data_IF_591515108991
#
_entry.id   IF_591515108991
#
_cell.length_a   1.000
_cell.length_b   1.000
_cell.length_c   1.000
_cell.angle_alpha   90.00
_cell.angle_beta   90.00
_cell.angle_gamma   90.00
#
_symmetry.space_group_name_H-M   'P 1'
#
loop_
_entity.id
_entity.type
_entity.pdbx_description
1 polymer ?
#
# COMPACT_ATOMS: atom_id res chain seq x y z
N UNK A 1 17.49 5.09 10.34
CA UNK A 1 17.15 3.92 9.61
C UNK A 1 15.76 4.30 8.58
N UNK A 2 15.62 4.26 7.83
CA UNK A 2 14.72 3.89 6.90
C UNK A 2 13.57 2.61 7.44
N UNK A 3 13.04 3.17 7.64
CA UNK A 3 11.06 1.87 7.77
C UNK A 3 10.77 0.99 6.77
N UNK A 4 11.54 0.13 7.01
CA UNK A 4 10.37 -0.66 6.04
C UNK A 4 9.72 -1.25 6.17
N UNK A 5 9.01 -1.18 5.21
CA UNK A 5 7.35 -1.80 4.79
C UNK A 5 7.61 -3.44 5.05
N UNK A 6 6.70 -4.41 5.79
CA UNK A 6 6.98 -5.49 5.82
C UNK A 6 6.42 -6.13 4.54
N UNK A 7 7.09 -7.28 4.00
CA UNK A 7 6.53 -8.09 2.80
C UNK A 7 5.00 -8.50 2.75
N UNK A 8 4.37 -8.82 4.30
CA UNK A 8 3.20 -9.41 4.06
C UNK A 8 2.44 -7.84 4.08
N UNK A 9 2.85 -6.65 4.65
CA UNK A 9 1.88 -5.28 4.12
C UNK A 9 2.06 -4.83 2.81
N UNK A 10 3.03 -5.08 2.42
CA UNK A 10 3.75 -4.90 0.43
C UNK A 10 2.44 -5.76 -0.01
N UNK A 11 2.35 -7.39 0.10
CA UNK A 11 1.52 -8.02 -0.26
C UNK A 11 -0.07 -7.52 -0.03
N UNK A 12 -0.94 -6.90 1.09
CA UNK A 12 -1.59 -6.17 0.95
C UNK A 12 -2.04 -5.25 0.17
N UNK A 13 -1.30 -4.42 0.16
CA UNK A 13 -1.35 -3.07 -0.50
C UNK A 13 -1.63 -3.61 -2.02
N UNK A 14 -0.67 -4.63 -2.92
CA UNK A 14 -0.77 -5.05 -3.74
C UNK A 14 -2.00 -5.50 -4.62
N UNK A 15 -2.18 -6.55 -3.92
CA UNK A 15 -3.72 -7.18 -3.45
C UNK A 15 -4.59 -6.29 -3.79
N UNK A 16 -4.64 -5.30 -2.49
CA UNK A 16 -5.53 -4.38 -2.78
C UNK A 16 -5.53 -3.22 -4.06
N UNK A 17 -4.46 -3.03 -4.57
CA UNK A 17 -4.58 -1.98 -6.00
C UNK A 17 -4.75 -3.14 -7.05
N UNK A 18 -4.22 -3.76 -6.96
CA UNK A 18 -4.88 -5.31 -8.51
C UNK A 18 -7.12 -5.19 -8.10
N UNK A 19 -7.23 -4.74 -7.10
CA UNK A 19 -8.73 -4.41 -6.79
C UNK A 19 -9.58 -3.36 -7.01
N UNK A 20 -8.40 -2.45 -7.85
CA UNK A 20 -8.48 -0.99 -8.33
C UNK A 20 -9.16 -0.49 -6.68
N UNK A 21 -9.08 -0.40 -6.05
CA UNK A 21 -9.72 0.37 -4.26
C UNK A 21 -8.77 1.77 -4.39
N UNK A 22 -9.26 2.47 -4.01
CA UNK A 22 -8.50 4.40 -3.36
C UNK A 22 -7.83 3.55 -2.58
N UNK A 23 -6.98 4.34 -3.17
CA UNK A 23 -5.64 4.71 -2.45
C UNK A 23 -5.66 4.96 -1.05
N UNK A 24 -6.45 5.04 -0.48
CA UNK A 24 -6.99 5.83 1.26
C UNK A 24 -7.66 4.82 1.89
N UNK A 25 -8.37 3.82 0.82
CA UNK A 25 -9.18 2.68 1.34
C UNK A 25 -7.94 1.99 1.39
N UNK A 26 -6.94 1.83 0.20
CA UNK A 26 -6.03 0.75 0.55
C UNK A 26 -4.96 1.21 1.87
N UNK A 27 -4.41 2.66 2.00
CA UNK A 27 -3.93 3.15 3.64
C UNK A 27 -4.63 2.71 4.70
N UNK A 28 -6.07 2.96 4.78
CA UNK A 28 -6.83 2.57 5.81
C UNK A 28 -6.91 1.05 6.48
N UNK A 29 -6.98 0.38 5.40
CA UNK A 29 -7.05 -1.57 5.25
C UNK A 29 -5.64 -2.16 6.05
N UNK A 30 -4.99 -1.48 5.04
CA UNK A 30 -3.26 -1.72 5.61
C UNK A 30 -2.35 -1.41 6.69
N UNK A 31 -2.94 -0.43 7.40
CA UNK A 31 -2.13 0.62 7.86
C UNK A 31 -0.73 1.20 7.72
N UNK A 32 -0.60 0.67 5.98
CA UNK A 32 0.11 1.93 5.53
C UNK A 32 0.00 3.55 5.22
N UNK A 33 1.00 4.12 5.10
CA UNK A 33 0.62 5.92 4.46
C UNK A 33 0.22 5.72 3.31
N UNK A 34 -0.79 6.69 3.12
CA UNK A 34 -1.23 6.78 1.95
C UNK A 34 0.28 6.78 0.46
N UNK A 35 1.50 8.29 0.71
CA UNK A 35 2.07 8.12 0.29
C UNK A 35 2.81 6.88 -0.24
N UNK A 36 3.10 6.09 0.53
CA UNK A 36 3.81 4.45 0.27
C UNK A 36 2.70 3.80 -0.62
N UNK A 37 1.46 4.01 -0.55
CA UNK A 37 0.72 3.47 -1.52
C UNK A 37 0.48 3.27 -2.69
N UNK A 38 0.66 5.42 -2.57
CA UNK A 38 1.03 5.79 -3.95
C UNK A 38 2.28 5.90 -4.80
N UNK A 39 3.35 5.48 -4.17
CA UNK A 39 4.87 5.09 -4.94
C UNK A 39 4.75 3.77 -5.32
N UNK A 40 3.62 2.82 -4.69
CA UNK A 40 4.00 1.30 -5.07
C UNK A 40 2.19 0.92 -6.46
N UNK A 41 1.99 2.44 -6.79
CA UNK A 41 0.73 1.99 -7.51
C UNK A 41 1.42 2.92 -8.91
N UNK A 42 2.52 3.62 -8.56
CA UNK A 42 2.61 4.04 -10.35
C UNK A 42 3.87 3.01 -10.79
N UNK A 43 3.83 2.21 -12.48
CA UNK A 43 4.18 1.44 -12.82
C UNK A 43 5.96 1.76 -12.48
#
# INVERSE_FOLDING_TARGET
MPRRISSSKLDSVKLCLHNSKSTTAIAAKTGVSDRTVRRLRLP
#
